data_IF_861158042973
#
_entry.id   IF_861158042973
#
_cell.length_a   1.000
_cell.length_b   1.000
_cell.length_c   1.000
_cell.angle_alpha   90.00
_cell.angle_beta   90.00
_cell.angle_gamma   90.00
#
_symmetry.space_group_name_H-M   'P 1'
#
loop_
_entity.id
_entity.type
_entity.pdbx_description
1 polymer ?
#
# COMPACT_ATOMS: atom_id res chain seq x y z
N UNK A 1 -16.81 -3.22 1.99
CA UNK A 1 -15.66 -3.69 1.85
C UNK A 1 -14.54 -1.82 2.30
N UNK A 2 -15.34 -1.09 1.55
CA UNK A 2 -14.61 0.42 1.72
C UNK A 2 -14.48 0.87 2.78
N UNK A 3 -15.50 0.73 4.22
CA UNK A 3 -14.64 1.35 5.39
C UNK A 3 -13.56 0.63 6.18
N UNK A 4 -13.48 -0.26 5.72
CA UNK A 4 -11.99 -1.46 6.57
C UNK A 4 -10.82 -1.06 6.28
N UNK A 5 -10.09 -0.39 4.97
CA UNK A 5 -9.38 -0.34 4.61
C UNK A 5 -8.89 1.53 4.20
N UNK A 6 -10.12 2.44 4.20
CA UNK A 6 -10.14 3.52 3.70
C UNK A 6 -9.10 4.30 4.50
N UNK A 7 -9.05 3.91 6.07
CA UNK A 7 -8.24 5.07 7.25
C UNK A 7 -6.97 4.12 7.74
N UNK A 8 -6.86 2.86 7.00
CA UNK A 8 -5.44 2.08 7.75
C UNK A 8 -4.81 1.57 6.63
N UNK A 9 -3.80 2.59 6.37
CA UNK A 9 -2.80 1.68 5.24
C UNK A 9 -2.39 0.33 5.62
N UNK A 10 -1.72 0.24 7.04
CA UNK A 10 -1.24 -0.98 7.44
C UNK A 10 -2.01 -2.46 6.94
N UNK A 11 -3.07 -2.00 7.53
CA UNK A 11 -4.33 -2.95 6.82
C UNK A 11 -4.59 -3.69 5.56
N UNK A 12 -4.85 -2.37 4.92
CA UNK A 12 -4.41 -2.34 3.23
C UNK A 12 -3.32 -3.33 2.94
N UNK A 13 -2.01 -2.68 3.32
CA UNK A 13 -1.05 -3.30 2.82
C UNK A 13 -0.93 -4.98 3.04
N UNK A 14 -1.66 -5.23 4.64
CA UNK A 14 -1.83 -6.32 4.88
C UNK A 14 -2.02 -7.42 3.77
N UNK A 15 -3.80 -6.89 3.52
CA UNK A 15 -4.55 -7.49 2.72
C UNK A 15 -3.31 -7.45 1.30
N UNK A 16 -3.18 -6.57 0.56
CA UNK A 16 -2.35 -6.71 -0.34
C UNK A 16 -1.70 -7.65 -0.63
N UNK A 17 -0.61 -7.88 0.55
CA UNK A 17 0.12 -9.24 0.51
C UNK A 17 -0.50 -10.35 0.81
N UNK A 18 -1.41 -10.52 1.55
CA UNK A 18 -2.67 -11.65 1.59
C UNK A 18 -2.31 -11.84 0.30
N UNK A 19 -3.51 -11.11 -0.89
CA UNK A 19 -3.81 -11.43 -1.96
C UNK A 19 -2.42 -11.89 -2.96
N UNK A 20 -1.36 -11.45 -2.83
CA UNK A 20 -0.10 -11.74 -3.96
C UNK A 20 0.26 -10.41 -4.23
N UNK A 21 -0.55 -9.36 -4.21
CA UNK A 21 -0.26 -8.32 -4.84
C UNK A 21 1.02 -7.34 -4.52
N UNK A 22 1.39 -7.85 -3.19
CA UNK A 22 2.51 -6.88 -2.64
C UNK A 22 3.37 -7.77 -1.67
N UNK A 23 4.91 -8.14 -2.13
CA UNK A 23 5.56 -8.81 -1.19
C UNK A 23 5.28 -9.21 0.40
N UNK A 24 5.13 -10.46 0.97
CA UNK A 24 5.08 -10.14 2.18
C UNK A 24 6.18 -10.51 2.85
N UNK A 25 7.55 -10.87 2.31
CA UNK A 25 8.77 -10.82 2.95
C UNK A 25 10.08 -9.97 2.04
N UNK A 26 10.68 -9.19 2.40
CA UNK A 26 11.89 -9.30 1.42
C UNK A 26 13.24 -9.16 2.25
N UNK A 27 14.35 -9.07 1.41
CA UNK A 27 15.79 -9.59 1.61
C UNK A 27 15.90 -8.05 1.20
N UNK A 28 16.86 -7.55 1.75
CA UNK A 28 17.59 -5.99 1.99
C UNK A 28 18.48 -6.01 0.45
N UNK A 29 18.33 -5.43 -0.95
CA UNK A 29 19.22 -5.71 -2.00
C UNK A 29 20.44 -5.19 -1.57
N UNK A 30 21.04 -4.43 -0.43
CA UNK A 30 22.49 -4.27 -0.65
C UNK A 30 23.14 -5.57 0.64
N UNK A 31 22.56 -5.88 1.59
CA UNK A 31 23.14 -6.91 2.53
C UNK A 31 22.60 -8.26 2.70
N UNK A 32 21.53 -8.94 1.59
CA UNK A 32 20.65 -10.19 1.94
C UNK A 32 20.22 -10.15 3.25
N UNK A 33 20.10 -9.12 4.14
CA UNK A 33 19.53 -9.75 5.44
C UNK A 33 17.78 -9.81 5.49
N UNK A 34 17.27 -10.18 5.61
CA UNK A 34 15.30 -10.06 5.63
C UNK A 34 15.32 -8.85 6.43
N UNK A 35 14.31 -7.90 5.70
CA UNK A 35 13.60 -6.52 6.41
C UNK A 35 12.35 -6.68 6.97
N UNK A 36 11.84 -5.42 8.12
CA UNK A 36 11.07 -5.32 8.17
C UNK A 36 9.86 -4.42 8.03
N UNK A 37 8.89 -5.14 7.62
CA UNK A 37 7.93 -3.40 7.31
C UNK A 37 7.15 -2.67 8.47
N UNK A 38 7.77 -1.71 8.33
CA UNK A 38 7.22 -0.70 9.31
C UNK A 38 6.26 0.55 8.58
N UNK A 39 5.37 0.87 9.60
CA UNK A 39 4.57 2.34 9.21
C UNK A 39 5.80 3.51 9.37
N UNK A 40 5.71 4.51 8.97
CA UNK A 40 6.10 5.53 8.69
C UNK A 40 5.42 6.66 9.91
N UNK A 41 5.64 7.25 10.72
CA UNK A 41 4.57 8.63 11.90
C UNK A 41 4.42 9.20 11.01
N UNK A 42 5.18 9.93 9.98
CA UNK A 42 5.27 11.02 9.45
C UNK A 42 4.57 11.22 8.11
N UNK A 43 4.52 10.23 7.60
CA UNK A 43 3.84 9.96 6.27
C UNK A 43 2.90 9.47 6.06
N UNK A 44 2.41 8.29 7.40
CA UNK A 44 0.95 7.22 7.45
C UNK A 44 1.39 6.40 6.00
N UNK A 45 2.46 6.10 5.56
CA UNK A 45 2.98 4.89 4.60
C UNK A 45 3.98 4.11 5.41
N UNK A 46 3.95 2.84 4.34
CA UNK A 46 4.82 1.52 5.08
C UNK A 46 5.90 1.71 4.50
N UNK A 47 7.14 1.16 4.69
CA UNK A 47 8.31 0.67 4.08
C UNK A 47 9.37 -0.32 4.87
N UNK A 48 9.76 -0.78 3.95
CA UNK A 48 10.63 -2.22 4.09
C UNK A 48 11.58 -1.42 5.03
N UNK A 49 12.22 -1.71 6.06
CA UNK A 49 13.36 -1.27 6.34
C UNK A 49 14.49 -2.34 7.04
N UNK A 50 16.02 -1.97 6.52
CA UNK A 50 16.68 -3.18 7.06
C UNK A 50 17.44 -3.02 8.27
N UNK A 51 17.40 -3.67 9.65
CA UNK A 51 18.01 -3.41 11.00
C UNK A 51 18.68 -3.74 10.93
N UNK A 52 19.76 -3.70 9.92
CA UNK A 52 21.03 -3.94 10.08
C UNK A 52 22.22 -2.70 9.97
N UNK A 53 22.38 -2.00 11.42
CA UNK A 53 22.60 -0.70 11.98
C UNK A 53 24.14 0.00 10.48
N UNK A 54 24.84 -1.09 10.10
CA UNK A 54 25.52 -0.33 9.06
C UNK A 54 24.65 -0.37 7.71
N UNK A 55 23.36 -0.51 7.79
CA UNK A 55 23.04 -0.42 6.22
C UNK A 55 21.82 0.54 5.92
N UNK A 56 20.82 0.28 7.42
CA UNK A 56 19.60 0.78 6.89
C UNK A 56 18.99 1.46 6.26
N UNK A 57 19.32 0.88 5.04
CA UNK A 57 18.65 0.81 3.57
C UNK A 57 16.78 0.42 3.60
N UNK A 58 15.83 1.62 2.92
CA UNK A 58 14.34 1.61 3.36
C UNK A 58 14.11 1.27 1.44
N UNK A 59 13.38 0.64 1.55
CA UNK A 59 12.35 0.80 0.51
C UNK A 59 11.24 0.71 0.25
N UNK A 60 10.39 1.83 -0.65
CA UNK A 60 8.66 1.30 -0.54
C UNK A 60 8.01 0.18 -0.46
N UNK A 61 7.02 -0.18 0.26
CA UNK A 61 6.15 -1.66 0.04
C UNK A 61 5.95 -1.75 -1.25
N UNK A 62 5.97 -0.62 -1.65
CA UNK A 62 5.79 -1.07 -3.51
C UNK A 62 6.54 -1.55 -4.67
N UNK A 63 7.72 -1.19 -3.85
CA UNK A 63 8.48 -1.73 -4.96
C UNK A 63 9.33 -2.74 -5.32
N UNK A 64 8.91 -3.46 -7.11
CA UNK A 64 9.43 -4.32 -7.26
C UNK A 64 7.77 -5.06 -7.54
N UNK A 65 7.01 -4.23 -7.34
CA UNK A 65 5.58 -4.67 -8.11
C UNK A 65 4.60 -4.45 -8.97
N UNK A 66 3.54 -4.59 -9.64
CA UNK A 66 3.09 -3.59 -10.57
C UNK A 66 2.38 -1.67 -10.08
N UNK A 67 2.75 -1.39 -8.68
CA UNK A 67 2.62 -0.31 -8.16
C UNK A 67 3.79 0.63 -7.47
N UNK A 68 4.99 0.26 -8.28
CA UNK A 68 6.07 0.69 -8.35
C UNK A 68 6.01 2.07 -8.76
N UNK A 69 6.48 3.20 -8.50
CA UNK A 69 6.35 4.47 -8.97
C UNK A 69 4.97 5.03 -8.49
N UNK A 70 4.07 4.47 -8.58
CA UNK A 70 3.43 5.02 -7.98
C UNK A 70 2.82 5.98 -6.56
N UNK A 71 3.00 7.26 -6.82
CA UNK A 71 2.92 8.44 -5.44
C UNK A 71 2.01 7.96 -4.28
N UNK A 72 0.46 7.32 -4.53
CA UNK A 72 -0.55 7.47 -4.22
C UNK A 72 -0.58 6.21 -3.26
N UNK A 73 -0.52 6.61 -1.51
CA UNK A 73 -1.01 5.07 -0.50
C UNK A 73 -1.53 4.14 -0.91
N UNK A 74 -1.29 2.79 -0.58
CA UNK A 74 -1.38 1.21 -0.88
C UNK A 74 -3.56 1.53 -0.31
N UNK A 75 -3.91 2.01 0.35
CA UNK A 75 -5.01 2.18 0.83
C UNK A 75 -6.00 2.64 -0.64
N UNK A 76 -5.41 3.96 -0.69
CA UNK A 76 -6.22 4.65 -1.88
C UNK A 76 -6.01 3.43 -3.60
N UNK A 77 -4.69 3.33 -3.53
CA UNK A 77 -4.98 2.18 -4.83
C UNK A 77 -5.72 0.89 -4.19
N UNK A 78 -6.08 0.36 -3.32
CA UNK A 78 -6.86 -0.64 -3.13
C UNK A 78 -8.41 -0.43 -3.04
N UNK A 79 -8.70 0.62 -2.80
CA UNK A 79 -10.21 1.42 -2.94
C UNK A 79 -10.80 1.69 -4.33
N UNK A 80 -9.36 2.13 -5.32
CA UNK A 80 -9.47 2.13 -6.75
C UNK A 80 -9.83 1.01 -7.24
N UNK A 81 -8.51 -0.01 -7.42
CA UNK A 81 -9.59 -1.01 -7.90
C UNK A 81 -10.85 -1.98 -7.33
N UNK A 82 -10.90 -1.49 -5.92
CA UNK A 82 -12.28 -2.44 -5.51
C UNK A 82 -13.51 -1.86 -5.95
N UNK A 83 -13.19 0.09 -6.21
CA UNK A 83 -14.20 0.90 -7.09
C UNK A 83 -14.50 0.55 -8.31
N UNK A 84 -13.08 0.05 -9.40
CA UNK A 84 -13.13 -0.32 -10.26
C UNK A 84 -13.68 -1.81 -10.68
N UNK A 85 -13.53 -2.56 -9.77
CA UNK A 85 -14.48 -4.06 -9.96
C UNK A 85 -16.18 -3.87 -9.97
N UNK A 86 -16.74 -3.29 -9.19
CA UNK A 86 -18.39 -2.86 -8.63
C UNK A 86 -18.44 -1.91 -9.42
N UNK A 87 -17.70 -1.31 -11.00
CA UNK A 87 -18.22 -0.22 -11.46
C UNK A 87 -18.86 0.94 -11.62
N UNK A 88 -17.89 0.75 -10.28
CA UNK A 88 -18.41 2.38 -9.55
C UNK A 88 -17.32 3.66 -10.28
N UNK A 89 -17.16 3.26 -11.34
CA UNK A 89 -16.12 4.55 -12.14
C UNK A 89 -17.33 5.02 -12.92
N UNK A 90 -18.50 4.96 -13.13
CA UNK A 90 -19.46 5.82 -14.40
C UNK A 90 -19.28 7.01 -13.48
N UNK A 91 -19.95 8.52 -13.86
CA UNK A 91 -20.44 9.43 -13.25
C UNK A 91 -21.53 9.34 -12.30
N UNK A 92 -22.40 8.11 -12.13
CA UNK A 92 -23.43 8.53 -10.55
C UNK A 92 -23.12 8.66 -9.75
N UNK A 93 -22.01 8.62 -9.78
CA UNK A 93 -21.48 9.25 -8.36
C UNK A 93 -22.39 10.51 -7.79
N UNK A 94 -22.88 11.37 -8.69
CA UNK A 94 -23.34 12.87 -8.05
C UNK A 94 -24.84 12.36 -8.03
N UNK A 95 -25.32 11.88 -6.90
CA UNK A 95 -26.56 12.51 -6.49
C UNK A 95 -26.90 14.32 -6.49
N UNK A 96 -27.70 14.89 -7.29
CA UNK A 96 -27.46 15.97 -7.01
C UNK A 96 -28.16 16.80 -5.97
N UNK A 97 -27.21 17.58 -5.27
CA UNK A 97 -28.08 17.91 -4.06
C UNK A 97 -29.48 18.33 -4.22
N UNK A 98 -30.26 18.03 -3.78
CA UNK A 98 -31.52 18.43 -3.91
C UNK A 98 -31.90 19.61 -3.08
N UNK A 99 -31.80 20.63 -3.68
CA UNK A 99 -32.24 22.17 -3.32
C UNK A 99 -33.59 22.60 -3.98
#
# INVERSE_FOLDING_TARGET
MCMKFGNDEVAAVKYMQGVGLLHRRRNCPRCGRAMVLQQRKDRGDVRWRCNRKQCQREISAKTGTWFQGVEQPVRTMLLFMWAWSEKLTTLNFCRPCST
#
